data_IF_759362782030
#
_entry.id   IF_759362782030
#
_cell.length_a   1.000
_cell.length_b   1.000
_cell.length_c   1.000
_cell.angle_alpha   90.00
_cell.angle_beta   90.00
_cell.angle_gamma   90.00
#
_symmetry.space_group_name_H-M   'P 1'
#
loop_
_entity.id
_entity.type
_entity.pdbx_description
1 polymer ?
#
# COMPACT_ATOMS: atom_id res chain seq x y z
N UNK A 1 -4.35 9.57 -37.60
CA UNK A 1 -4.25 10.76 -38.56
C UNK A 1 -4.00 11.69 -37.21
N UNK A 2 -3.17 12.65 -37.06
CA UNK A 2 -2.53 13.67 -36.81
C UNK A 2 -3.65 14.56 -37.31
N UNK A 3 -4.22 15.56 -36.14
CA UNK A 3 -4.97 16.36 -36.97
C UNK A 3 -4.67 17.90 -35.49
N UNK A 4 -4.41 18.52 -35.69
CA UNK A 4 -4.09 19.66 -35.17
C UNK A 4 -5.14 20.75 -35.05
N UNK A 5 -5.78 21.33 -33.47
CA UNK A 5 -7.36 22.31 -33.99
C UNK A 5 -6.56 23.76 -33.47
N UNK A 6 -6.69 24.42 -34.82
CA UNK A 6 -6.04 26.33 -34.28
C UNK A 6 -7.28 26.74 -35.05
N UNK A 7 -7.68 27.70 -34.27
CA UNK A 7 -8.95 28.48 -34.64
C UNK A 7 -10.38 27.70 -34.63
N UNK A 8 -10.67 26.84 -34.52
CA UNK A 8 -11.77 25.66 -35.07
C UNK A 8 -11.70 25.37 -36.57
N UNK A 9 -10.66 25.32 -37.22
CA UNK A 9 -10.04 24.40 -38.14
C UNK A 9 -8.93 23.29 -38.23
N UNK A 10 -9.24 21.91 -38.99
CA UNK A 10 -8.53 21.30 -38.39
C UNK A 10 -7.51 21.22 -39.40
N UNK A 11 -6.35 21.79 -39.51
CA UNK A 11 -4.79 21.42 -39.77
C UNK A 11 -4.43 19.99 -40.05
N UNK A 12 -4.27 19.46 -41.28
CA UNK A 12 -3.64 18.30 -41.03
C UNK A 12 -2.35 18.59 -40.70
N UNK A 13 -1.56 17.97 -39.70
CA UNK A 13 0.26 17.80 -39.30
C UNK A 13 1.02 17.38 -40.87
N UNK A 14 0.55 16.58 -41.26
CA UNK A 14 1.15 15.88 -42.60
C UNK A 14 0.62 15.89 -43.86
N UNK A 15 1.09 15.86 -44.80
CA UNK A 15 0.16 15.59 -46.15
C UNK A 15 0.09 14.22 -46.41
N UNK A 16 -0.41 13.90 -47.04
CA UNK A 16 -0.56 12.34 -47.49
C UNK A 16 0.30 11.54 -48.14
N UNK A 17 1.37 12.51 -49.28
CA UNK A 17 2.77 12.03 -48.68
C UNK A 17 3.53 11.67 -47.99
N UNK A 18 3.58 12.48 -47.04
CA UNK A 18 4.08 12.15 -45.58
C UNK A 18 3.87 11.20 -44.99
N UNK A 19 2.25 11.16 -45.10
CA UNK A 19 1.22 10.26 -44.43
C UNK A 19 1.96 8.54 -44.91
N UNK A 20 2.32 8.72 -45.71
CA UNK A 20 3.05 7.70 -46.39
C UNK A 20 4.49 6.58 -46.36
N UNK A 21 5.14 8.08 -46.03
CA UNK A 21 6.09 7.92 -45.66
C UNK A 21 6.00 7.08 -43.86
N UNK A 22 5.41 7.58 -43.66
CA UNK A 22 4.95 7.39 -41.88
C UNK A 22 4.52 5.80 -41.66
N UNK A 23 3.59 5.71 -42.96
CA UNK A 23 3.47 3.78 -42.69
C UNK A 23 4.41 3.29 -43.36
N UNK A 24 5.12 3.64 -44.38
CA UNK A 24 6.61 2.94 -44.56
C UNK A 24 7.39 3.25 -43.32
N UNK A 25 7.83 3.79 -41.84
CA UNK A 25 8.42 3.61 -41.11
C UNK A 25 9.63 4.39 -41.81
N UNK A 26 9.68 5.63 -42.48
CA UNK A 26 10.82 5.80 -43.63
C UNK A 26 11.79 6.62 -42.48
N UNK A 27 12.82 6.33 -42.69
CA UNK A 27 13.96 6.85 -41.81
C UNK A 27 14.79 8.32 -42.52
N UNK A 28 13.41 9.20 -42.97
CA UNK A 28 13.40 10.09 -43.42
C UNK A 28 13.53 11.25 -43.02
N UNK A 29 14.35 12.18 -42.22
CA UNK A 29 14.38 13.35 -41.48
C UNK A 29 14.15 14.63 -42.29
N UNK A 30 13.18 15.50 -42.38
CA UNK A 30 13.29 16.97 -42.69
C UNK A 30 13.72 18.05 -41.85
N UNK A 31 14.96 18.35 -41.89
CA UNK A 31 15.19 19.45 -40.69
C UNK A 31 14.20 20.62 -41.16
N UNK A 32 14.23 21.84 -40.08
CA UNK A 32 13.65 22.74 -40.69
C UNK A 32 12.37 22.48 -41.15
N UNK A 33 11.66 21.66 -40.60
CA UNK A 33 10.65 21.68 -41.83
C UNK A 33 9.48 22.67 -41.65
N UNK A 34 8.50 23.54 -42.70
CA UNK A 34 7.35 23.91 -42.18
C UNK A 34 5.94 23.13 -41.72
N UNK A 35 5.92 22.70 -41.04
CA UNK A 35 4.28 22.24 -40.57
C UNK A 35 3.57 22.54 -39.22
N UNK A 36 2.67 23.17 -39.30
CA UNK A 36 2.05 23.31 -38.46
C UNK A 36 2.65 24.31 -37.18
N UNK A 37 2.16 23.75 -36.28
CA UNK A 37 2.94 24.93 -34.98
C UNK A 37 4.52 24.64 -34.89
N UNK A 38 4.45 23.32 -35.25
CA UNK A 38 6.48 22.90 -35.04
C UNK A 38 7.38 23.03 -36.21
N UNK A 39 6.76 24.60 -36.86
CA UNK A 39 8.01 25.04 -38.02
C UNK A 39 9.10 25.36 -37.38
N UNK A 40 10.54 24.54 -37.85
CA UNK A 40 11.84 25.01 -37.59
C UNK A 40 12.00 23.90 -36.72
N UNK A 41 11.33 22.97 -36.43
CA UNK A 41 11.72 21.69 -35.55
C UNK A 41 11.73 20.61 -36.65
N UNK A 42 12.41 19.37 -36.69
CA UNK A 42 12.72 18.35 -37.50
C UNK A 42 11.32 17.69 -37.72
N UNK A 43 10.97 17.34 -38.97
CA UNK A 43 9.58 16.31 -39.26
C UNK A 43 9.91 15.20 -39.35
N UNK A 44 9.49 14.28 -38.55
CA UNK A 44 9.82 12.76 -38.67
C UNK A 44 8.92 12.30 -39.25
N UNK A 45 9.34 11.09 -39.91
CA UNK A 45 8.07 9.94 -40.52
C UNK A 45 8.04 8.27 -39.90
N UNK A 46 8.23 8.57 -38.75
CA UNK A 46 8.31 7.27 -38.04
C UNK A 46 6.74 6.59 -37.33
N UNK A 47 7.02 5.63 -37.28
CA UNK A 47 5.55 5.18 -36.35
C UNK A 47 5.71 4.19 -35.67
N UNK A 48 5.62 4.56 -34.29
CA UNK A 48 6.16 4.22 -33.63
C UNK A 48 5.21 4.03 -31.84
N UNK A 49 5.65 2.61 -31.55
CA UNK A 49 4.80 2.01 -30.36
C UNK A 49 5.85 2.47 -28.87
N UNK A 50 5.56 3.84 -28.20
CA UNK A 50 6.41 4.25 -27.65
C UNK A 50 5.87 2.87 -26.42
N UNK A 51 4.34 2.37 -26.12
CA UNK A 51 4.01 1.25 -25.27
C UNK A 51 4.72 0.08 -25.57
N UNK A 52 4.54 -0.51 -26.42
CA UNK A 52 5.86 -1.24 -27.14
C UNK A 52 7.27 -1.27 -26.65
N UNK A 53 8.12 0.25 -27.19
CA UNK A 53 9.06 0.29 -26.56
C UNK A 53 9.85 0.42 -25.10
N UNK A 54 8.41 0.35 -24.27
CA UNK A 54 8.95 1.00 -23.03
C UNK A 54 8.45 0.33 -21.93
N UNK A 55 7.34 -0.49 -22.55
CA UNK A 55 6.73 -1.61 -21.84
C UNK A 55 7.20 -3.02 -22.26
N UNK A 56 7.49 -4.26 -21.12
CA UNK A 56 7.54 -5.36 -21.27
C UNK A 56 7.09 -6.09 -20.50
N UNK A 57 7.76 -7.74 -20.30
CA UNK A 57 7.08 -8.53 -19.94
C UNK A 57 7.66 -8.47 -18.15
N UNK A 58 6.84 -8.27 -17.30
CA UNK A 58 7.24 -8.58 -16.04
C UNK A 58 7.66 -10.05 -15.64
N UNK A 59 8.60 -9.98 -14.78
CA UNK A 59 8.97 -11.78 -14.36
C UNK A 59 8.82 -11.77 -12.18
N UNK A 60 8.31 -13.40 -12.39
CA UNK A 60 7.95 -13.07 -11.05
C UNK A 60 8.54 -14.46 -10.65
N UNK A 61 9.01 -14.91 -9.75
CA UNK A 61 9.50 -15.95 -9.28
C UNK A 61 9.06 -16.02 -7.54
N UNK A 62 8.66 -17.46 -7.29
CA UNK A 62 8.28 -17.51 -5.35
C UNK A 62 8.85 -18.91 -5.42
N UNK A 63 9.43 -19.01 -4.46
CA UNK A 63 10.27 -19.75 -3.55
C UNK A 63 9.21 -20.38 -2.11
N UNK A 64 8.76 -21.72 -1.98
CA UNK A 64 8.00 -21.47 -0.22
C UNK A 64 8.48 -22.86 0.16
N UNK A 65 8.87 -23.25 1.26
CA UNK A 65 9.10 -24.10 1.77
C UNK A 65 8.59 -24.27 2.90
N UNK A 66 7.74 -25.12 3.35
CA UNK A 66 7.21 -25.66 4.65
C UNK A 66 7.65 -26.99 5.34
N UNK A 67 8.51 -26.75 6.74
CA UNK A 67 8.00 -27.76 7.53
C UNK A 67 6.91 -27.76 8.37
N UNK A 68 6.67 -28.92 9.10
CA UNK A 68 5.44 -29.12 10.26
C UNK A 68 5.39 -30.47 11.02
N UNK A 69 5.86 -30.38 12.24
CA UNK A 69 5.36 -32.02 12.94
C UNK A 69 5.00 -31.22 14.10
N UNK A 70 4.51 -32.71 14.80
CA UNK A 70 4.34 -32.63 16.21
C UNK A 70 3.82 -33.99 16.85
N UNK A 71 3.55 -33.91 18.40
CA UNK A 71 2.89 -34.99 19.03
C UNK A 71 1.94 -34.78 19.62
N UNK A 72 1.73 -35.24 20.35
CA UNK A 72 0.01 -35.39 21.34
C UNK A 72 0.05 -34.03 21.78
N UNK A 73 1.42 -33.66 22.31
CA UNK A 73 0.99 -32.21 23.47
C UNK A 73 1.72 -31.24 22.67
N UNK A 74 2.25 -30.82 21.46
CA UNK A 74 3.03 -29.96 20.73
C UNK A 74 2.60 -30.06 19.00
N UNK A 75 2.32 -28.83 18.09
CA UNK A 75 2.95 -28.93 16.85
C UNK A 75 3.73 -28.15 16.70
N UNK A 76 3.97 -28.16 15.54
CA UNK A 76 5.14 -26.74 14.88
C UNK A 76 4.74 -26.47 13.45
N UNK A 77 5.25 -25.90 12.86
CA UNK A 77 5.20 -25.39 11.42
C UNK A 77 6.06 -24.44 11.29
N UNK A 78 7.35 -24.58 10.47
CA UNK A 78 8.02 -23.45 9.94
C UNK A 78 7.73 -23.28 8.40
N UNK A 79 7.92 -21.93 8.03
CA UNK A 79 7.73 -21.65 6.45
C UNK A 79 8.44 -20.40 6.84
N UNK A 80 8.81 -20.61 5.20
CA UNK A 80 10.25 -19.76 4.98
C UNK A 80 10.03 -20.05 2.72
N UNK A 81 9.51 -18.50 2.90
CA UNK A 81 9.51 -18.10 1.34
C UNK A 81 10.31 -16.62 0.86
N UNK A 82 10.72 -16.76 -0.17
CA UNK A 82 11.58 -15.85 -1.40
C UNK A 82 10.62 -15.73 -2.08
N UNK A 83 10.26 -14.04 -2.53
CA UNK A 83 9.82 -13.95 -3.92
C UNK A 83 10.93 -12.98 -4.62
N UNK A 84 10.80 -13.17 -5.49
CA UNK A 84 11.62 -12.05 -6.42
C UNK A 84 10.77 -11.53 -8.05
N UNK A 85 10.32 -9.97 -7.78
CA UNK A 85 9.15 -9.42 -8.58
C UNK A 85 10.25 -7.99 -9.64
N UNK A 86 10.25 -8.95 -10.81
CA UNK A 86 10.86 -7.76 -11.66
C UNK A 86 9.53 -6.79 -12.76
N UNK A 87 9.62 -5.49 -12.18
CA UNK A 87 8.66 -4.70 -13.15
C UNK A 87 8.54 -4.73 -14.55
N UNK A 88 7.54 -3.99 -15.49
CA UNK A 88 6.98 -4.00 -16.54
C UNK A 88 7.74 -2.82 -17.71
N UNK A 89 8.48 -2.10 -16.84
CA UNK A 89 9.72 -1.09 -17.16
C UNK A 89 10.43 -1.77 -18.06
N UNK A 90 10.91 -1.06 -19.75
CA UNK A 90 12.66 -1.81 -20.00
C UNK A 90 13.52 -0.86 -19.78
N UNK A 91 13.06 0.27 -19.29
CA UNK A 91 14.25 1.18 -19.17
C UNK A 91 13.94 1.15 -17.02
N UNK A 92 14.98 1.84 -17.20
CA UNK A 92 15.14 1.67 -15.59
C UNK A 92 15.01 0.80 -14.49
N UNK A 93 15.51 0.92 -13.21
CA UNK A 93 15.49 -0.54 -12.21
C UNK A 93 13.46 -0.59 -11.69
N UNK A 94 13.40 -1.67 -12.01
CA UNK A 94 12.05 -1.90 -11.16
C UNK A 94 12.09 -3.15 -10.70
N UNK A 95 13.15 -3.74 -9.55
CA UNK A 95 12.73 -4.96 -8.81
C UNK A 95 12.87 -4.98 -7.35
N UNK A 96 12.19 -6.13 -6.92
CA UNK A 96 11.34 -6.12 -5.45
C UNK A 96 11.37 -7.75 -5.08
N UNK A 97 12.46 -7.53 -4.03
CA UNK A 97 12.72 -8.87 -3.30
C UNK A 97 12.25 -9.02 -2.19
N UNK A 98 10.95 -9.91 -1.77
CA UNK A 98 10.51 -10.09 -0.32
C UNK A 98 11.41 -11.60 0.21
N UNK A 99 11.02 -11.88 1.33
CA UNK A 99 11.40 -12.41 2.38
C UNK A 99 10.41 -13.01 3.50
N UNK A 100 10.25 -14.40 3.34
CA UNK A 100 8.92 -14.41 4.78
C UNK A 100 9.90 -15.88 5.51
N UNK A 101 9.63 -15.22 6.66
CA UNK A 101 9.83 -16.52 7.86
C UNK A 101 8.07 -16.13 8.33
N UNK A 102 7.52 -17.49 8.73
CA UNK A 102 6.94 -18.33 10.10
C UNK A 102 6.94 -19.41 10.29
N UNK A 103 6.56 -18.98 11.55
CA UNK A 103 7.03 -19.75 12.94
C UNK A 103 5.56 -20.57 13.46
N UNK A 104 5.35 -21.24 13.63
CA UNK A 104 3.86 -21.06 14.69
C UNK A 104 4.52 -22.46 15.69
N UNK A 105 3.63 -22.61 16.76
CA UNK A 105 3.67 -23.54 17.69
C UNK A 105 2.58 -23.47 18.61
N UNK A 106 2.43 -24.65 18.99
CA UNK A 106 1.22 -24.88 19.80
C UNK A 106 1.46 -25.91 20.83
N UNK A 107 2.09 -25.80 22.67
CA UNK A 107 2.31 -26.41 23.54
C UNK A 107 1.76 -26.22 24.40
N UNK A 108 1.31 -27.98 25.13
CA UNK A 108 0.30 -28.48 25.83
C UNK A 108 1.26 -28.24 27.47
N UNK A 109 1.78 -26.97 28.15
CA UNK A 109 2.12 -26.67 29.01
C UNK A 109 2.05 -27.65 30.25
N UNK A 110 0.20 -27.81 30.16
CA UNK A 110 0.00 -28.44 31.34
C UNK A 110 -1.55 -29.18 30.88
N UNK A 111 -1.75 -29.92 31.19
CA UNK A 111 -3.21 -30.55 30.60
C UNK A 111 -4.35 -29.75 30.24
N UNK A 112 -4.38 -28.75 31.02
CA UNK A 112 -5.73 -27.62 31.07
C UNK A 112 -4.90 -26.43 30.51
N UNK A 113 -3.72 -26.07 30.12
CA UNK A 113 -3.16 -24.94 29.93
C UNK A 113 -1.84 -24.97 28.51
N UNK A 114 -2.34 -24.47 27.58
CA UNK A 114 -1.63 -24.22 26.03
C UNK A 114 -1.58 -23.15 25.93
N UNK A 115 0.14 -23.24 25.38
CA UNK A 115 0.50 -21.65 24.34
C UNK A 115 0.46 -21.78 23.06
N UNK A 116 0.05 -20.84 22.67
CA UNK A 116 0.45 -20.78 20.76
C UNK A 116 1.24 -19.31 20.92
N UNK A 117 2.55 -19.95 20.15
CA UNK A 117 3.31 -18.68 19.55
C UNK A 117 3.25 -19.01 17.80
N UNK A 118 2.81 -17.57 17.61
CA UNK A 118 2.89 -17.08 15.89
C UNK A 118 4.10 -16.37 15.85
N UNK A 119 4.56 -16.07 14.89
CA UNK A 119 6.00 -15.38 14.75
C UNK A 119 5.68 -15.32 13.17
N UNK A 120 5.51 -14.15 12.51
CA UNK A 120 5.89 -13.61 11.09
C UNK A 120 6.72 -12.77 11.47
N UNK A 121 7.79 -13.07 10.11
CA UNK A 121 8.61 -11.58 9.61
C UNK A 121 8.76 -11.80 8.41
N UNK A 122 8.95 -10.35 7.39
CA UNK A 122 8.72 -10.23 6.14
C UNK A 122 9.47 -8.83 5.96
N UNK A 123 10.64 -9.28 5.33
CA UNK A 123 11.59 -8.09 4.54
C UNK A 123 11.50 -8.11 3.26
N UNK A 124 11.18 -6.66 2.67
CA UNK A 124 11.48 -6.33 1.31
C UNK A 124 12.55 -5.53 0.91
N UNK A 125 13.03 -5.79 -0.32
CA UNK A 125 13.83 -4.93 -0.68
C UNK A 125 13.33 -4.37 -2.12
N UNK A 126 12.95 -3.01 -2.76
CA UNK A 126 12.59 -2.82 -3.46
C UNK A 126 13.29 -1.45 -4.03
N UNK A 127 14.18 -1.94 -5.33
CA UNK A 127 14.75 -0.90 -6.05
C UNK A 127 14.31 -0.29 -7.47
N UNK A 128 14.18 0.62 -7.52
CA UNK A 128 12.97 1.06 -8.96
C UNK A 128 13.44 2.65 -9.33
N UNK A 129 13.25 2.95 -10.44
CA UNK A 129 13.57 4.15 -11.07
C UNK A 129 12.63 5.32 -9.99
N UNK A 130 12.93 6.46 -9.98
CA UNK A 130 12.64 7.78 -9.15
C UNK A 130 11.38 8.40 -10.68
N UNK A 131 11.71 8.44 -11.91
CA UNK A 131 10.71 8.33 -12.61
C UNK A 131 9.04 7.37 -12.54
N UNK A 132 9.40 6.07 -11.81
CA UNK A 132 7.60 5.56 -11.61
C UNK A 132 7.72 6.20 -10.06
N UNK A 133 8.05 7.26 -9.36
CA UNK A 133 7.38 7.69 -7.77
C UNK A 133 6.10 8.46 -8.20
N UNK A 134 5.18 8.32 -7.37
CA UNK A 134 4.09 9.42 -7.29
C UNK A 134 4.39 11.01 -7.81
N UNK A 135 3.48 11.30 -8.43
CA UNK A 135 3.93 12.95 -8.86
C UNK A 135 4.80 12.80 -10.47
N UNK A 136 5.27 11.83 -10.98
CA UNK A 136 6.23 11.88 -11.87
C UNK A 136 5.04 11.35 -13.14
N UNK A 137 4.22 10.71 -13.14
CA UNK A 137 3.10 10.52 -13.74
C UNK A 137 3.85 9.83 -15.08
N UNK A 138 4.54 8.98 -14.89
CA UNK A 138 5.05 8.47 -16.40
C UNK A 138 4.79 7.46 -17.36
N UNK A 139 3.46 7.13 -16.79
CA UNK A 139 2.17 6.34 -17.85
C UNK A 139 1.74 7.24 -18.91
N UNK A 140 1.75 8.57 -17.73
CA UNK A 140 0.74 9.88 -18.93
C UNK A 140 1.55 10.40 -19.72
N UNK A 141 2.83 10.63 -19.56
CA UNK A 141 4.10 10.62 -20.41
C UNK A 141 4.52 10.14 -21.38
N UNK A 142 4.39 9.13 -21.30
CA UNK A 142 4.67 7.94 -22.44
C UNK A 142 3.10 7.90 -23.21
N UNK A 143 1.98 7.79 -22.76
CA UNK A 143 0.74 7.79 -23.77
C UNK A 143 0.46 9.39 -24.10
N UNK A 144 1.25 10.43 -24.02
CA UNK A 144 1.15 11.71 -24.82
C UNK A 144 2.57 11.61 -25.46
N UNK A 145 4.03 10.67 -25.58
CA UNK A 145 4.19 10.80 -26.26
C UNK A 145 4.20 9.86 -27.81
N UNK A 146 4.44 10.75 -28.74
CA UNK A 146 4.16 10.91 -30.45
C UNK A 146 4.64 9.73 -30.98
N UNK A 147 4.13 9.44 -31.51
CA UNK A 147 4.33 7.75 -32.54
C UNK A 147 5.26 8.33 -33.57
N UNK A 148 5.81 9.23 -33.77
CA UNK A 148 6.66 10.17 -34.79
C UNK A 148 7.77 10.44 -34.07
N UNK A 149 7.56 10.51 -33.12
CA UNK A 149 9.09 11.43 -32.14
C UNK A 149 10.17 10.34 -32.10
N UNK A 150 11.53 10.21 -32.45
CA UNK A 150 12.56 9.19 -32.38
C UNK A 150 12.49 8.96 -30.74
N UNK A 151 13.10 7.75 -30.06
CA UNK A 151 14.03 7.65 -29.14
C UNK A 151 15.06 8.41 -29.24
N UNK A 152 15.54 8.65 -30.11
CA UNK A 152 17.34 9.02 -30.13
C UNK A 152 17.46 10.01 -31.03
N UNK A 153 18.68 10.96 -30.87
CA UNK A 153 19.63 11.46 -31.91
C UNK A 153 20.03 10.51 -32.47
N UNK A 154 20.61 11.28 -33.96
CA UNK A 154 21.41 10.50 -34.25
C UNK A 154 23.13 10.16 -33.79
N UNK A 155 23.48 11.13 -32.59
CA UNK A 155 24.76 11.22 -31.56
C UNK A 155 24.32 9.98 -30.88
N UNK A 156 23.15 9.27 -30.90
CA UNK A 156 22.76 8.04 -29.71
C UNK A 156 22.20 8.67 -27.91
N UNK A 157 22.18 9.38 -27.88
CA UNK A 157 21.40 10.12 -26.96
C UNK A 157 20.06 10.19 -27.27
N UNK A 158 19.62 10.56 -26.17
CA UNK A 158 18.05 10.32 -25.37
C UNK A 158 17.33 11.87 -26.24
N UNK A 159 16.78 11.52 -27.23
CA UNK A 159 16.17 12.75 -27.97
C UNK A 159 14.60 13.69 -27.09
N UNK A 160 14.79 14.76 -27.56
CA UNK A 160 13.73 15.38 -26.78
C UNK A 160 13.35 16.02 -27.51
N UNK A 161 11.89 16.40 -27.80
CA UNK A 161 10.93 16.96 -28.92
C UNK A 161 10.43 18.57 -28.47
N UNK A 162 10.52 19.56 -28.45
CA UNK A 162 10.24 20.72 -28.34
C UNK A 162 9.09 20.57 -26.70
N UNK A 163 10.52 20.53 -25.72
CA UNK A 163 9.47 20.52 -24.28
C UNK A 163 9.11 19.07 -23.86
N UNK A 164 8.74 18.27 -24.59
CA UNK A 164 8.38 17.13 -23.98
C UNK A 164 9.92 16.30 -23.40
N UNK A 165 9.18 15.60 -22.22
CA UNK A 165 10.08 14.65 -22.00
C UNK A 165 10.51 13.32 -22.68
N UNK A 166 11.35 12.89 -22.47
CA UNK A 166 11.85 11.26 -23.31
C UNK A 166 11.52 10.70 -22.11
N UNK A 167 10.52 9.59 -22.31
CA UNK A 167 10.13 8.69 -20.74
C UNK A 167 11.25 7.96 -20.30
N UNK A 168 11.36 7.32 -21.78
CA UNK A 168 12.47 6.71 -21.83
C UNK A 168 13.77 6.92 -21.04
N UNK A 169 14.17 8.41 -21.07
CA UNK A 169 15.51 8.72 -20.28
C UNK A 169 15.11 9.37 -18.90
N UNK A 170 13.75 9.78 -18.75
CA UNK A 170 13.55 9.33 -17.49
C UNK A 170 13.05 8.81 -16.52
N UNK A 171 12.70 7.72 -17.47
CA UNK A 171 12.88 5.98 -16.32
C UNK A 171 14.68 5.73 -16.01
N UNK A 172 15.41 6.02 -16.78
CA UNK A 172 17.10 5.66 -16.97
C UNK A 172 17.77 6.56 -16.40
N UNK A 173 17.75 7.90 -16.45
CA UNK A 173 18.28 8.94 -15.59
C UNK A 173 17.89 9.78 -14.82
N UNK A 174 16.88 9.69 -14.46
CA UNK A 174 15.88 10.30 -13.38
C UNK A 174 16.77 10.17 -12.02
N UNK A 175 17.19 8.84 -12.11
CA UNK A 175 17.28 8.99 -10.50
C UNK A 175 16.65 7.37 -9.80
N UNK A 176 16.99 6.70 -8.06
CA UNK A 176 16.55 5.93 -8.04
C UNK A 176 15.84 5.64 -6.87
N UNK A 177 15.11 5.01 -5.97
CA UNK A 177 14.20 4.87 -4.84
C UNK A 177 14.75 3.04 -4.39
N UNK A 178 15.82 3.35 -3.78
CA UNK A 178 15.98 1.90 -2.52
C UNK A 178 15.13 1.84 -1.54
N UNK A 179 14.07 1.31 -1.34
CA UNK A 179 13.37 0.83 -0.02
C UNK A 179 13.09 -0.48 0.37
N UNK A 180 13.81 0.22 1.46
CA UNK A 180 13.86 -1.63 2.53
C UNK A 180 12.72 -1.45 3.47
N UNK A 181 11.86 -2.21 3.90
CA UNK A 181 10.81 -2.81 4.58
C UNK A 181 11.25 -3.73 5.29
N UNK A 182 11.05 -4.13 6.52
CA UNK A 182 10.66 -5.07 8.03
C UNK A 182 9.38 -4.83 8.45
N UNK A 183 8.71 -5.64 8.28
CA UNK A 183 7.45 -6.35 9.19
C UNK A 183 7.69 -7.39 10.55
N UNK A 184 7.38 -7.23 11.53
CA UNK A 184 7.52 -8.34 12.39
C UNK A 184 6.95 -8.65 13.21
N UNK A 185 5.78 -9.78 13.29
CA UNK A 185 4.23 -9.92 13.99
C UNK A 185 4.67 -10.81 15.15
N UNK A 186 4.45 -10.79 16.48
CA UNK A 186 4.78 -11.66 17.15
C UNK A 186 3.34 -11.91 18.32
N UNK A 187 2.33 -13.22 17.97
CA UNK A 187 1.11 -13.17 18.37
C UNK A 187 1.16 -14.11 19.74
N UNK A 188 1.49 -14.18 20.79
CA UNK A 188 1.52 -14.90 21.53
C UNK A 188 -0.21 -15.35 22.34
N UNK A 189 -0.39 -16.53 23.40
CA UNK A 189 -1.31 -16.80 22.99
C UNK A 189 -1.31 -17.92 24.59
N UNK A 190 -2.23 -17.43 25.82
CA UNK A 190 -2.11 -18.41 26.49
C UNK A 190 -4.22 -18.71 26.67
N UNK A 191 -3.82 -20.34 26.47
CA UNK A 191 -5.48 -20.55 26.81
C UNK A 191 -5.65 -21.80 28.27
N UNK A 192 -5.80 -21.15 28.99
CA UNK A 192 -6.26 -22.66 30.47
C UNK A 192 -7.82 -22.12 30.26
N UNK A 193 -7.71 -23.78 30.66
CA UNK A 193 -9.34 -24.33 30.92
C UNK A 193 -9.19 -24.73 32.90
N UNK A 194 -9.99 -23.59 33.09
CA UNK A 194 -10.19 -23.63 34.88
C UNK A 194 -10.88 -24.33 34.84
N UNK A 195 -11.79 -24.89 34.62
CA UNK A 195 -12.87 -25.87 34.72
C UNK A 195 -13.53 -26.30 34.14
N UNK A 196 -14.52 -27.39 33.93
CA UNK A 196 -15.03 -28.09 32.63
C UNK A 196 -16.00 -26.61 32.18
N UNK A 197 -16.19 -26.37 30.77
CA UNK A 197 -16.87 -25.78 30.33
C UNK A 197 -16.33 -24.08 30.26
N UNK A 198 -15.47 -23.71 31.01
CA UNK A 198 -14.91 -22.57 31.17
C UNK A 198 -13.15 -22.28 30.74
N UNK A 199 -13.04 -21.29 29.73
CA UNK A 199 -11.71 -21.68 29.62
C UNK A 199 -11.44 -19.70 29.30
N UNK A 200 -9.82 -19.57 30.35
CA UNK A 200 -9.37 -18.05 30.14
C UNK A 200 -8.60 -18.03 29.11
N UNK A 201 -8.30 -17.06 28.25
CA UNK A 201 -7.39 -16.59 26.76
C UNK A 201 -7.13 -15.52 27.53
N UNK A 202 -5.66 -15.44 27.18
CA UNK A 202 -4.89 -13.95 27.42
C UNK A 202 -4.15 -14.36 26.07
N UNK A 203 -4.37 -12.82 25.46
CA UNK A 203 -3.40 -12.99 23.95
C UNK A 203 -2.45 -11.56 23.79
N UNK A 204 -1.41 -11.24 23.44
CA UNK A 204 -0.83 -10.40 23.57
C UNK A 204 -0.10 -10.11 21.78
N UNK A 205 -0.38 -9.23 20.63
CA UNK A 205 -0.07 -9.31 19.64
C UNK A 205 0.68 -7.83 19.45
N UNK A 206 2.12 -8.35 19.08
CA UNK A 206 2.83 -7.02 18.80
C UNK A 206 3.61 -7.55 17.73
N UNK A 207 3.12 -5.81 16.89
CA UNK A 207 3.93 -6.01 15.33
C UNK A 207 4.76 -4.60 15.13
N UNK A 208 5.76 -4.74 14.49
CA UNK A 208 6.67 -3.81 14.41
C UNK A 208 7.03 -3.60 12.87
N UNK A 209 6.56 -2.24 11.83
CA UNK A 209 7.01 -2.04 10.48
C UNK A 209 8.08 -0.68 10.89
N UNK A 210 8.99 -1.53 10.16
CA UNK A 210 10.19 -0.32 9.68
C UNK A 210 10.44 -0.05 8.33
N UNK A 211 10.87 1.11 7.97
CA UNK A 211 10.92 1.48 6.39
C UNK A 211 12.12 2.69 6.36
N UNK A 212 12.72 2.26 5.55
CA UNK A 212 14.25 2.93 5.24
C UNK A 212 14.11 2.74 4.00
N UNK A 213 13.91 4.25 3.24
CA UNK A 213 13.52 5.35 1.80
C UNK A 213 14.23 5.74 1.44
N UNK A 214 15.63 5.79 0.75
CA UNK A 214 16.33 6.16 -0.20
C UNK A 214 15.76 7.31 -1.52
N UNK A 215 15.53 8.31 -1.74
CA UNK A 215 14.89 8.83 -2.86
C UNK A 215 16.38 9.59 -3.80
N UNK A 216 16.44 9.59 -4.50
CA UNK A 216 17.79 10.51 -5.61
C UNK A 216 17.01 10.99 -6.78
N UNK A 217 16.78 12.02 -6.99
CA UNK A 217 16.56 13.18 -8.32
C UNK A 217 17.49 13.59 -9.03
N UNK A 218 17.70 12.64 -10.04
CA UNK A 218 19.09 13.02 -10.89
C UNK A 218 18.72 14.83 -11.69
N UNK A 219 19.28 15.48 -12.47
CA UNK A 219 18.80 16.48 -12.97
C UNK A 219 19.24 15.74 -14.57
N UNK A 220 17.99 15.65 -15.44
CA UNK A 220 17.87 15.45 -16.57
C UNK A 220 18.60 16.70 -17.64
N UNK A 221 19.51 16.26 -18.38
CA UNK A 221 19.96 17.25 -19.71
C UNK A 221 18.98 16.58 -20.80
N UNK A 222 18.26 17.54 -21.37
CA UNK A 222 17.60 17.08 -22.55
C UNK A 222 18.11 17.69 -23.85
N UNK A 223 17.96 16.95 -24.59
CA UNK A 223 19.37 17.20 -26.04
C UNK A 223 18.22 17.32 -27.28
N UNK A 224 18.61 17.95 -27.98
CA UNK A 224 17.73 18.28 -29.70
C UNK A 224 18.38 16.93 -30.46
N UNK A 225 17.75 17.56 -31.91
CA UNK A 225 18.32 16.55 -32.86
C UNK A 225 19.82 16.63 -33.63
N UNK A 226 20.07 17.28 -33.04
CA UNK A 226 21.90 18.10 -33.64
C UNK A 226 22.69 18.00 -32.22
N UNK A 227 22.03 17.41 -31.47
CA UNK A 227 22.47 16.91 -29.91
C UNK A 227 23.38 18.26 -28.73
N UNK A 228 22.46 19.33 -29.13
CA UNK A 228 22.64 20.15 -28.24
C UNK A 228 21.72 20.20 -27.06
N UNK A 229 22.56 20.46 -25.80
CA UNK A 229 21.65 20.72 -24.40
C UNK A 229 20.97 21.85 -24.79
N UNK A 230 19.48 21.43 -24.63
CA UNK A 230 18.35 22.35 -25.07
C UNK A 230 17.91 23.29 -23.74
N UNK A 231 17.77 22.30 -22.81
CA UNK A 231 16.97 22.15 -21.44
C UNK A 231 17.12 21.07 -20.39
N UNK A 232 17.44 21.65 -18.84
CA UNK A 232 17.95 20.80 -17.87
C UNK A 232 16.36 20.71 -16.78
N UNK A 233 15.69 19.35 -16.60
CA UNK A 233 15.21 18.97 -15.78
C UNK A 233 15.14 18.48 -14.29
N UNK A 234 14.51 18.52 -13.39
CA UNK A 234 14.71 18.32 -12.01
C UNK A 234 15.74 18.95 -11.66
N UNK A 235 15.90 20.11 -11.60
CA UNK A 235 16.85 21.01 -11.06
C UNK A 235 15.60 21.98 -9.82
N UNK A 236 16.51 21.82 -8.71
CA UNK A 236 17.68 21.37 -8.39
C UNK A 236 17.63 19.76 -8.56
N UNK A 237 19.09 18.96 -8.25
CA UNK A 237 18.90 17.76 -8.29
C UNK A 237 18.47 17.70 -6.80
N UNK A 238 17.94 16.17 -5.91
CA UNK A 238 17.97 16.11 -4.82
C UNK A 238 18.17 14.95 -4.45
N UNK A 239 18.79 14.29 -2.90
CA UNK A 239 18.57 13.29 -1.91
C UNK A 239 17.79 13.19 -1.04
N UNK A 240 16.82 12.39 -0.88
CA UNK A 240 15.81 12.37 -0.12
C UNK A 240 16.03 11.51 1.03
N UNK A 241 16.14 11.15 2.09
CA UNK A 241 16.11 9.94 2.93
C UNK A 241 15.08 9.63 4.31
N UNK A 242 14.08 8.83 4.23
CA UNK A 242 12.96 8.68 4.73
C UNK A 242 12.81 6.94 6.03
N UNK A 243 12.74 7.42 7.24
CA UNK A 243 12.90 6.57 7.92
C UNK A 243 11.75 6.40 8.84
N UNK A 244 10.73 5.52 8.72
CA UNK A 244 9.53 5.57 9.39
C UNK A 244 9.59 3.97 10.15
N UNK A 245 8.79 4.13 11.71
CA UNK A 245 8.57 3.13 12.62
C UNK A 245 7.27 3.29 12.89
N UNK A 246 6.49 1.79 12.73
CA UNK A 246 5.45 1.84 13.23
C UNK A 246 5.77 0.68 14.44
N UNK A 247 5.00 1.04 15.63
CA UNK A 247 4.82 -0.16 16.76
C UNK A 247 3.35 -0.29 17.12
N UNK A 248 2.54 -1.17 16.54
CA UNK A 248 1.26 -1.44 16.95
C UNK A 248 1.25 -3.00 18.39
N UNK A 249 0.77 -2.48 19.32
CA UNK A 249 0.40 -3.30 20.45
C UNK A 249 -1.25 -3.32 20.28
N UNK A 250 -1.96 -5.17 20.78
CA UNK A 250 -2.61 -5.32 21.14
C UNK A 250 -2.36 -6.41 22.06
N UNK A 251 -3.47 -6.25 23.04
CA UNK A 251 -3.80 -7.07 24.26
C UNK A 251 -5.44 -7.48 24.79
N UNK A 252 -5.34 -8.71 24.45
CA UNK A 252 -6.68 -9.00 24.77
C UNK A 252 -7.15 -10.53 26.23
N UNK A 253 -7.56 -10.09 26.92
CA UNK A 253 -7.93 -10.86 27.49
C UNK A 253 -9.87 -11.41 27.72
N UNK A 254 -9.88 -12.58 27.89
CA UNK A 254 -11.21 -12.84 27.81
C UNK A 254 -11.45 -14.23 28.68
N UNK A 255 -13.07 -14.62 28.93
CA UNK A 255 -13.58 -15.70 29.31
C UNK A 255 -14.37 -15.86 28.48
N UNK A 256 -14.20 -17.19 28.27
CA UNK A 256 -15.19 -18.52 27.53
C UNK A 256 -16.18 -18.97 28.31
N UNK A 257 -17.04 -19.53 28.51
CA UNK A 257 -18.29 -20.25 28.92
C UNK A 257 -18.80 -21.28 28.46
N UNK A 258 -18.83 -22.49 28.06
CA UNK A 258 -19.77 -23.27 27.26
C UNK A 258 -20.28 -24.37 27.54
N UNK A 259 -21.59 -24.96 28.00
CA UNK A 259 -22.45 -25.47 28.61
C UNK A 259 -23.86 -26.00 28.00
N UNK A 260 -23.95 -27.32 27.62
CA UNK A 260 -25.01 -28.34 27.36
C UNK A 260 -25.55 -28.62 28.38
N UNK A 261 -26.96 -28.33 28.43
CA UNK A 261 -27.98 -28.72 29.38
C UNK A 261 -29.03 -29.57 28.64
N UNK A 262 -29.17 -30.76 29.05
CA UNK A 262 -30.23 -31.67 28.70
C UNK A 262 -30.25 -32.05 27.27
N UNK A 263 -28.81 -32.02 26.43
CA UNK A 263 -28.49 -32.45 25.45
C UNK A 263 -29.77 -31.52 24.45
N UNK A 264 -29.96 -30.70 24.75
CA UNK A 264 -31.34 -29.47 24.04
C UNK A 264 -30.63 -27.95 23.68
N UNK A 265 -30.10 -27.99 25.01
CA UNK A 265 -29.93 -26.12 25.43
C UNK A 265 -28.09 -26.09 25.45
N UNK A 266 -28.04 -25.56 24.57
CA UNK A 266 -26.36 -25.04 24.30
C UNK A 266 -26.16 -23.85 24.16
N UNK A 267 -25.64 -22.96 25.30
CA UNK A 267 -24.98 -22.02 26.20
C UNK A 267 -23.42 -21.72 25.83
N UNK A 268 -23.10 -20.39 25.17
CA UNK A 268 -21.72 -20.04 25.04
C UNK A 268 -21.58 -18.53 25.82
N UNK A 269 -21.36 -18.03 26.55
CA UNK A 269 -20.89 -16.95 27.36
C UNK A 269 -19.26 -16.55 27.62
N UNK A 270 -19.34 -14.96 26.60
CA UNK A 270 -17.67 -14.27 26.34
C UNK A 270 -17.88 -13.33 27.08
N UNK A 271 -16.94 -12.60 27.74
CA UNK A 271 -16.96 -11.66 28.58
C UNK A 271 -15.32 -11.30 28.07
N UNK A 272 -14.87 -9.72 27.89
CA UNK A 272 -13.47 -9.89 27.73
C UNK A 272 -13.40 -7.94 27.53
N UNK A 273 -11.81 -7.92 27.67
CA UNK A 273 -11.56 -6.23 27.54
C UNK A 273 -10.22 -6.71 26.77
N UNK A 274 -10.10 -5.70 25.97
CA UNK A 274 -8.95 -5.53 25.06
C UNK A 274 -8.23 -4.09 25.14
N UNK A 275 -7.03 -4.25 25.16
CA UNK A 275 -6.44 -2.64 24.44
C UNK A 275 -5.08 -2.77 23.32
N UNK A 276 -6.10 -1.79 22.55
CA UNK A 276 -4.85 -1.44 21.35
C UNK A 276 -4.08 -0.19 21.42
N UNK A 277 -2.94 -0.25 20.74
CA UNK A 277 -2.66 0.54 20.70
C UNK A 277 -1.38 0.87 19.77
N UNK A 278 -1.30 2.13 18.87
CA UNK A 278 -0.25 2.31 17.83
C UNK A 278 0.31 3.70 17.70
N UNK A 279 1.72 3.62 17.68
CA UNK A 279 2.80 4.64 17.91
C UNK A 279 3.57 4.73 16.84
N UNK A 280 3.54 5.47 15.65
CA UNK A 280 4.10 5.95 14.75
C UNK A 280 5.07 7.15 14.44
N UNK A 281 6.36 7.01 14.22
CA UNK A 281 7.37 8.01 14.05
C UNK A 281 7.64 8.10 12.60
N UNK A 282 8.23 9.49 11.94
CA UNK A 282 8.58 9.40 10.94
C UNK A 282 9.98 10.38 10.78
N UNK A 283 10.95 9.81 10.40
CA UNK A 283 11.84 11.10 10.45
C UNK A 283 12.31 11.17 8.87
N UNK A 284 12.47 12.28 8.27
CA UNK A 284 12.67 12.78 6.95
C UNK A 284 14.21 13.55 6.52
N UNK A 285 14.70 13.83 5.95
CA UNK A 285 16.36 14.58 6.26
C UNK A 285 16.36 14.70 4.01
N UNK A 286 16.26 15.93 3.79
CA UNK A 286 16.60 16.30 2.18
C UNK A 286 17.59 17.41 2.02
N UNK A 287 18.15 16.97 1.07
CA UNK A 287 19.52 18.24 0.24
C UNK A 287 18.86 17.85 -1.43
N UNK A 288 19.64 18.92 -1.92
CA UNK A 288 19.30 19.44 -2.93
C UNK A 288 21.22 20.07 -3.51
N UNK A 289 21.24 20.00 -4.55
CA UNK A 289 22.37 20.76 -5.58
C UNK A 289 23.52 20.27 -5.00
N UNK A 290 23.36 18.63 -5.34
CA UNK A 290 25.03 18.72 -5.93
C UNK A 290 25.31 18.89 -6.89
N UNK A 291 26.81 18.37 -7.29
CA UNK A 291 28.18 18.49 -7.97
C UNK A 291 27.65 17.68 -9.01
N UNK A 292 28.05 16.09 -7.63
CA UNK A 292 27.73 14.62 -8.79
C UNK A 292 26.76 13.97 -8.73
N UNK A 293 26.64 13.28 -9.33
CA UNK A 293 25.21 13.07 -9.67
C UNK A 293 25.17 11.48 -9.49
N UNK A 294 26.39 10.94 -9.49
CA UNK A 294 26.94 9.44 -9.33
C UNK A 294 26.85 8.81 -7.77
N UNK A 295 27.33 9.88 -6.93
CA UNK A 295 27.16 9.63 -5.48
C UNK A 295 26.62 10.76 -5.00
N UNK A 296 24.99 10.49 -4.64
CA UNK A 296 24.19 11.78 -4.22
C UNK A 296 23.90 11.52 -2.43
N UNK A 297 25.15 11.24 -1.60
CA UNK A 297 24.78 11.08 -0.42
C UNK A 297 24.65 12.31 0.29
N UNK A 298 23.00 12.22 0.99
CA UNK A 298 22.79 13.37 1.58
C UNK A 298 24.15 14.88 2.39
N UNK A 299 25.23 14.03 2.90
CA UNK A 299 26.70 14.90 3.31
C UNK A 299 26.93 15.62 2.29
N UNK A 300 27.10 15.23 0.86
CA UNK A 300 27.09 16.10 -0.52
C UNK A 300 26.64 16.76 -1.00
N UNK A 301 25.53 17.09 -0.39
CA UNK A 301 24.38 18.04 -1.09
C UNK A 301 24.55 19.84 -0.51
N UNK A 302 24.45 20.12 -0.92
CA UNK A 302 24.32 22.10 -0.79
C UNK A 302 24.36 22.04 0.88
N UNK A 303 24.88 22.50 2.03
CA UNK A 303 24.78 22.64 3.17
C UNK A 303 23.73 23.86 3.41
N UNK A 304 23.66 24.75 2.30
CA UNK A 304 22.72 25.99 2.44
C UNK A 304 21.27 25.32 2.45
N UNK A 305 21.28 24.42 1.76
CA UNK A 305 19.90 23.61 0.91
C UNK A 305 19.60 22.25 2.11
N UNK A 306 20.06 22.54 2.94
CA UNK A 306 19.22 21.08 4.05
C UNK A 306 17.61 21.17 4.40
N UNK A 307 17.12 20.53 4.33
CA UNK A 307 16.01 20.09 5.14
C UNK A 307 15.45 18.97 5.61
N UNK A 308 15.63 18.98 7.20
CA UNK A 308 14.72 17.84 7.89
C UNK A 308 14.23 18.22 8.80
N UNK A 309 12.83 17.24 8.86
CA UNK A 309 11.56 17.18 9.57
C UNK A 309 11.27 15.64 10.48
N UNK A 310 10.75 15.84 11.44
CA UNK A 310 9.73 14.54 11.60
C UNK A 310 8.33 14.59 12.24
N UNK A 311 7.62 13.71 11.82
CA UNK A 311 6.11 13.45 12.42
C UNK A 311 5.75 12.52 13.47
N UNK A 312 5.13 12.14 14.31
CA UNK A 312 4.70 11.16 14.88
C UNK A 312 3.03 11.49 15.52
N UNK A 313 2.96 10.50 15.57
CA UNK A 313 1.44 10.24 16.65
C UNK A 313 0.90 8.59 17.21
N UNK A 314 0.30 9.56 18.08
CA UNK A 314 -0.10 7.65 18.70
C UNK A 314 -1.69 7.50 18.79
N UNK A 315 -1.85 6.68 19.14
CA UNK A 315 -3.44 6.23 19.13
C UNK A 315 -3.42 4.94 20.04
N UNK A 316 -4.93 5.41 21.10
CA UNK A 316 -5.52 3.82 21.64
C UNK A 316 -6.88 3.68 21.83
N UNK A 317 -6.98 2.44 21.99
CA UNK A 317 -8.30 2.31 22.26
C UNK A 317 -7.97 1.09 23.42
N UNK A 318 -9.49 1.16 23.91
CA UNK A 318 -9.89 0.26 25.02
C UNK A 318 -11.46 -0.24 24.64
N UNK A 319 -11.62 -1.32 24.99
CA UNK A 319 -12.79 -2.02 24.52
C UNK A 319 -13.11 -3.32 25.61
N UNK A 320 -14.30 -3.32 26.03
CA UNK A 320 -15.33 -3.96 26.84
C UNK A 320 -15.98 -5.08 25.62
N UNK A 321 -16.55 -6.29 25.69
CA UNK A 321 -17.19 -6.70 25.34
C UNK A 321 -17.93 -7.89 25.28
N UNK A 322 -18.66 -8.29 25.10
CA UNK A 322 -19.53 -9.70 25.81
C UNK A 322 -19.97 -10.25 24.75
N UNK A 323 -20.78 -11.27 24.34
CA UNK A 323 -21.35 -12.34 23.64
C UNK A 323 -21.87 -13.52 24.52
N UNK A 324 -23.07 -13.49 24.20
CA UNK A 324 -24.12 -14.64 24.29
C UNK A 324 -24.45 -15.17 23.38
N UNK A 325 -24.28 -16.20 23.19
CA UNK A 325 -24.82 -17.61 22.00
C UNK A 325 -25.86 -18.60 22.59
N UNK A 326 -26.84 -19.08 22.35
CA UNK A 326 -28.09 -19.46 22.78
C UNK A 326 -28.94 -20.12 21.61
N UNK A 327 -28.09 -21.76 21.56
CA UNK A 327 -29.10 -22.84 20.84
C UNK A 327 -29.93 -23.67 21.19
N UNK A 328 -31.34 -23.85 20.47
CA UNK A 328 -32.36 -24.69 21.67
C UNK A 328 -32.00 -25.57 20.27
N UNK A 329 -32.16 -26.90 20.96
CA UNK A 329 -32.78 -28.20 19.97
C UNK A 329 -32.21 -28.55 18.94
N UNK A 330 -30.70 -27.52 18.61
CA UNK A 330 -30.40 -27.50 17.61
C UNK A 330 -30.86 -27.01 16.68
N UNK A 331 -31.68 -26.41 16.77
CA UNK A 331 -32.77 -25.82 15.56
C UNK A 331 -32.77 -24.51 15.86
N UNK A 332 -32.62 -23.68 16.78
CA UNK A 332 -33.24 -22.23 16.82
C UNK A 332 -31.91 -21.66 17.86
N UNK A 333 -31.21 -20.67 17.24
CA UNK A 333 -29.88 -20.36 17.16
C UNK A 333 -29.97 -18.47 17.74
N UNK A 334 -29.69 -18.22 18.99
CA UNK A 334 -29.53 -16.63 19.24
C UNK A 334 -28.28 -16.28 19.61
N UNK A 335 -27.92 -15.13 18.98
CA UNK A 335 -26.83 -14.23 20.02
C UNK A 335 -27.13 -12.83 20.47
N UNK A 336 -26.33 -12.76 20.83
CA UNK A 336 -26.55 -11.30 21.09
C UNK A 336 -24.89 -11.09 21.25
N UNK A 337 -24.70 -10.02 21.31
CA UNK A 337 -22.99 -9.30 21.23
C UNK A 337 -23.31 -7.80 21.41
N UNK A 338 -22.30 -7.18 21.81
CA UNK A 338 -22.15 -5.89 22.76
C UNK A 338 -20.77 -5.17 23.13
N UNK A 339 -20.26 -4.84 22.51
CA UNK A 339 -19.01 -4.11 22.53
C UNK A 339 -19.04 -2.11 22.86
N UNK A 340 -18.27 -2.12 23.56
CA UNK A 340 -18.07 -0.47 23.98
C UNK A 340 -16.17 -0.42 24.14
N UNK A 341 -16.61 0.54 22.92
CA UNK A 341 -15.01 0.86 22.46
C UNK A 341 -14.55 2.55 22.96
N UNK A 342 -13.32 2.63 23.70
CA UNK A 342 -13.15 3.87 23.91
C UNK A 342 -11.51 4.79 23.00
N UNK A 343 -11.97 5.24 22.35
CA UNK A 343 -10.78 5.53 21.51
C UNK A 343 -10.12 7.43 22.09
N UNK A 344 -9.03 7.47 21.70
CA UNK A 344 -8.33 8.86 22.35
C UNK A 344 -8.28 9.74 21.43
N UNK A 345 -8.81 8.90 19.76
CA UNK A 345 -9.07 10.34 18.65
C UNK A 345 -10.65 11.13 19.40
N UNK A 346 -11.25 10.74 20.23
CA UNK A 346 -12.76 11.42 20.31
C UNK A 346 -12.44 12.17 21.71
N UNK A 347 -12.68 13.40 21.90
CA UNK A 347 -13.01 13.94 23.07
C UNK A 347 -12.71 13.03 24.52
N UNK A 348 -12.49 13.47 25.70
CA UNK A 348 -12.17 12.65 26.67
C UNK A 348 -13.47 12.63 27.63
N UNK A 349 -14.53 13.47 27.29
CA UNK A 349 -16.01 13.03 27.38
C UNK A 349 -16.78 12.19 26.79
N UNK A 350 -16.41 12.24 25.24
CA UNK A 350 -17.14 11.86 24.50
C UNK A 350 -16.44 10.44 23.88
N UNK A 351 -15.43 9.79 24.16
CA UNK A 351 -14.37 8.71 23.65
C UNK A 351 -15.56 7.36 24.09
N UNK A 352 -16.14 7.14 24.43
CA UNK A 352 -16.75 5.63 24.19
C UNK A 352 -18.09 5.41 23.52
N UNK A 353 -17.66 4.46 22.77
CA UNK A 353 -19.25 4.19 22.15
C UNK A 353 -19.23 2.97 21.99
N UNK A 354 -20.70 2.73 21.99
CA UNK A 354 -21.85 1.24 22.47
C UNK A 354 -22.30 0.88 20.96
N UNK A 355 -21.83 -1.01 20.41
CA UNK A 355 -21.70 -1.34 19.06
C UNK A 355 -23.04 -2.83 19.70
N UNK A 356 -24.18 -2.15 19.83
CA UNK A 356 -24.70 -3.81 20.11
C UNK A 356 -25.00 -4.48 18.69
N UNK A 357 -25.01 -5.90 18.62
CA UNK A 357 -25.35 -6.94 17.91
C UNK A 357 -26.11 -8.05 18.44
N UNK A 358 -27.14 -8.38 17.19
CA UNK A 358 -28.32 -9.24 17.19
C UNK A 358 -28.21 -10.43 16.22
N UNK A 359 -28.27 -11.92 16.09
CA UNK A 359 -28.57 -12.59 15.37
C UNK A 359 -29.34 -13.43 15.82
N UNK A 360 -29.66 -13.92 14.80
CA UNK A 360 -31.19 -15.23 15.30
C UNK A 360 -31.17 -16.24 13.68
N UNK A 361 -31.45 -17.15 14.06
CA UNK A 361 -31.20 -18.37 13.07
C UNK A 361 -32.26 -19.53 13.15
N UNK A 362 -33.20 -20.15 12.24
CA UNK A 362 -33.62 -21.42 12.37
C UNK A 362 -33.47 -22.48 11.77
N UNK A 363 -32.73 -23.16 11.97
CA UNK A 363 -32.31 -24.32 11.05
C UNK A 363 -33.79 -25.56 10.69
N UNK A 364 -34.12 -24.71 9.39
CA UNK A 364 -35.66 -25.32 9.41
C UNK A 364 -35.49 -26.56 8.58
N UNK A 365 -34.56 -27.14 8.13
CA UNK A 365 -34.08 -28.21 7.86
C UNK A 365 -34.30 -29.65 8.70
N UNK A 366 -33.95 -28.77 10.49
CA UNK A 366 -34.32 -29.94 11.60
C UNK A 366 -35.10 -30.32 12.06
N UNK A 367 -36.53 -29.34 11.40
CA UNK A 367 -37.52 -29.60 12.11
C UNK A 367 -38.41 -30.78 10.98
N UNK A 368 -39.09 -31.61 11.80
CA UNK A 368 -39.91 -33.12 11.30
C UNK A 368 -40.39 -32.72 9.97
N UNK A 369 -41.36 -31.65 9.56
CA UNK A 369 -42.14 -31.41 8.47
C UNK A 369 -41.24 -31.45 7.60
N UNK A 370 -39.43 -30.64 7.39
CA UNK A 370 -38.99 -30.42 6.53
C UNK A 370 -38.30 -32.09 6.32
N UNK A 371 -37.92 -32.65 7.25
CA UNK A 371 -37.32 -33.96 7.46
C UNK A 371 -37.85 -34.89 6.40
N UNK A 372 -39.39 -35.33 6.51
CA UNK A 372 -40.13 -35.56 5.62
C UNK A 372 -40.63 -35.19 4.27
N UNK A 373 -40.54 -33.92 3.83
CA UNK A 373 -40.23 -33.37 2.55
C UNK A 373 -39.17 -34.51 1.50
N UNK A 374 -38.13 -34.54 2.34
CA UNK A 374 -36.76 -34.94 1.67
C UNK A 374 -35.95 -33.74 0.74
N UNK A 375 -36.87 -32.43 0.59
CA UNK A 375 -36.37 -31.79 -0.22
C UNK A 375 -35.05 -30.95 -0.08
N UNK A 376 -34.67 -30.83 1.06
CA UNK A 376 -33.22 -29.98 1.55
C UNK A 376 -32.34 -31.07 2.35
N UNK A 377 -31.03 -31.30 2.98
CA UNK A 377 -30.50 -31.77 3.41
C UNK A 377 -30.01 -30.66 4.17
N UNK A 378 -29.91 -29.47 3.86
CA UNK A 378 -29.46 -28.09 5.51
C UNK A 378 -30.23 -27.03 4.67
N UNK A 379 -31.62 -26.94 5.30
CA UNK A 379 -32.29 -25.26 5.28
C UNK A 379 -32.03 -24.54 6.26
N UNK A 380 -31.44 -23.41 6.29
CA UNK A 380 -31.37 -22.54 7.45
C UNK A 380 -31.87 -20.93 7.23
N UNK A 381 -32.35 -20.13 7.58
CA UNK A 381 -33.11 -18.98 7.80
C UNK A 381 -32.15 -18.03 8.97
N UNK A 382 -31.69 -16.70 8.49
CA UNK A 382 -30.99 -15.90 9.39
C UNK A 382 -31.55 -14.78 9.03
N UNK A 383 -31.28 -13.47 10.58
CA UNK A 383 -31.67 -12.78 10.45
C UNK A 383 -30.55 -11.92 11.12
N UNK A 384 -29.71 -10.83 11.36
CA UNK A 384 -29.63 -9.97 12.11
C UNK A 384 -29.05 -8.99 12.07
N UNK A 385 -29.03 -7.79 13.37
CA UNK A 385 -28.86 -6.70 13.03
C UNK A 385 -27.82 -6.31 13.82
N UNK A 386 -27.31 -5.03 13.89
CA UNK A 386 -25.71 -4.56 14.50
C UNK A 386 -25.67 -3.45 13.90
N UNK A 387 -24.58 -2.57 15.19
CA UNK A 387 -23.98 -1.18 14.91
C UNK A 387 -22.71 -1.65 14.92
N UNK A 388 -21.92 -0.58 14.20
CA UNK A 388 -20.14 -1.28 13.85
C UNK A 388 -19.62 0.69 14.19
N UNK A 389 -18.83 1.04 14.89
CA UNK A 389 -18.24 2.23 15.14
C UNK A 389 -16.55 2.42 13.31
N UNK A 390 -16.47 3.49 13.42
CA UNK A 390 -15.53 3.46 12.52
C UNK A 390 -14.65 4.99 12.67
N UNK A 391 -13.43 4.77 13.57
CA UNK A 391 -12.83 5.72 13.71
C UNK A 391 -11.68 6.43 12.21
N UNK A 392 -11.71 5.89 11.66
CA UNK A 392 -10.54 5.82 10.48
C UNK A 392 -10.73 7.44 9.84
N UNK A 393 -11.88 7.66 9.86
CA UNK A 393 -12.50 8.85 8.91
C UNK A 393 -12.26 10.39 10.05
N UNK A 394 -11.43 10.29 11.33
CA UNK A 394 -11.29 10.84 12.05
C UNK A 394 -9.81 11.72 12.49
N UNK A 395 -9.10 12.48 12.44
CA UNK A 395 -7.97 12.82 12.36
C UNK A 395 -8.01 12.26 14.59
N UNK A 396 -6.34 12.64 14.39
CA UNK A 396 -6.13 12.14 15.75
C UNK A 396 -6.37 12.78 16.89
N UNK A 397 -6.48 14.24 16.89
CA UNK A 397 -6.28 15.43 17.78
C UNK A 397 -7.39 16.17 17.15
N UNK A 398 -8.86 16.41 16.19
CA UNK A 398 -10.00 16.83 15.50
C UNK A 398 -10.51 17.49 16.50
N UNK A 399 -10.57 17.01 18.16
CA UNK A 399 -11.57 17.75 18.84
C UNK A 399 -10.58 18.80 19.62
N UNK A 400 -9.29 19.17 19.61
CA UNK A 400 -8.66 20.25 20.25
C UNK A 400 -8.67 21.74 18.75
N UNK A 401 -9.18 22.06 18.84
CA UNK A 401 -9.39 23.43 18.64
C UNK A 401 -7.60 24.03 18.16
N UNK A 402 -7.19 23.85 17.26
CA UNK A 402 -5.99 24.47 16.41
C UNK A 402 -5.84 25.68 16.44
N UNK A 403 -5.36 26.31 16.36
CA UNK A 403 -4.89 28.13 15.95
C UNK A 403 -3.61 28.22 14.86
N UNK A 404 -4.01 28.22 13.37
CA UNK A 404 -3.30 28.06 12.35
C UNK A 404 -2.68 29.03 12.32
N UNK A 405 -1.20 29.75 12.83
CA UNK A 405 -0.57 30.85 12.28
C UNK A 405 -0.15 30.96 10.84
N UNK A 406 -0.93 31.26 10.46
CA UNK A 406 -0.24 31.56 8.73
C UNK A 406 0.05 32.28 8.53
N UNK A 407 1.08 32.61 7.90
CA UNK A 407 1.84 34.08 7.75
C UNK A 407 0.80 34.99 6.65
N UNK A 408 -0.55 34.70 6.56
CA UNK A 408 -1.74 35.63 6.07
C UNK A 408 -1.58 37.29 7.18
N UNK A 409 -0.98 37.92 6.47
CA UNK A 409 -0.46 39.33 7.35
C UNK A 409 -2.36 39.95 6.65
N UNK A 410 -3.37 39.78 7.29
CA UNK A 410 -4.57 40.80 7.81
C UNK A 410 -3.95 42.06 7.75
N UNK A 411 -3.80 43.00 6.50
CA UNK A 411 -3.39 44.43 6.88
C UNK A 411 -4.55 44.95 7.72
N UNK A 412 -4.45 45.20 9.05
CA UNK A 412 -5.11 46.15 10.26
C UNK A 412 -4.20 47.58 9.78
N UNK A 413 -5.55 48.24 8.89
CA UNK A 413 -5.34 49.45 8.72
C UNK A 413 -4.42 50.26 8.41
N UNK A 414 -3.63 50.65 7.79
CA UNK A 414 -3.14 51.95 7.08
C UNK A 414 -4.15 52.88 7.03
N UNK A 415 -4.01 53.75 8.09
CA UNK A 415 -4.48 55.46 7.76
C UNK A 415 -3.89 56.15 7.15
#
# INVERSE_FOLDING_TARGET
>A
MALEITDGSFTPEYTRDQLELIRQNSDQVLPDAEWGRWTGYPQFFKDQDWNDMLIGNGNMQNYNVNISGGGERYSYMLSLGHQREEGIPKFGEDVNKRYFIRAKSSVEIFKNLTYDLNLAYEASNRDYSSGLTEGQNIWELIYKTRSWTPMYNPSGTFYTFEGFDNPAQVLEDGGMVNKTTGNITVNNQLRWKVIDGLQLVGQAVIRKYDMDENVTNKKITNYDWDNNAVREKRTPNSAERRYQKTLSKNFTLYADYKKNFNDRHDLSVMVGTSHESENYDRFTAKRINFDQQENMSLQLGSAQDQNAWSEGNQWTINSFFSRVNYTFANKYVIEGTIRADGSSRFDPDHRWGWFPGVNAAWRVGEEGFMKRLGWFEDLKVRASYGEMGNQSGIGLYDYIQLISLSNDYYPFGAG
#
